data_IF_740867193821
#
_entry.id   IF_740867193821
#
_cell.length_a   1.000
_cell.length_b   1.000
_cell.length_c   1.000
_cell.angle_alpha   90.00
_cell.angle_beta   90.00
_cell.angle_gamma   90.00
#
_symmetry.space_group_name_H-M   'P 1'
#
loop_
_entity.id
_entity.type
_entity.pdbx_description
1 polymer ?
#
# COMPACT_ATOMS: atom_id res chain seq x y z
N UNK A 1 16.16 -17.08 9.50
CA UNK A 1 15.61 -15.51 10.08
C UNK A 1 15.25 -14.71 9.04
N UNK A 2 13.75 -14.55 8.69
CA UNK A 2 13.62 -13.99 7.41
C UNK A 2 13.98 -12.44 7.30
N UNK A 3 14.64 -12.38 6.50
CA UNK A 3 14.52 -10.80 6.02
C UNK A 3 13.34 -9.84 5.64
N UNK A 4 12.19 -10.67 5.53
CA UNK A 4 11.30 -9.95 4.67
C UNK A 4 10.38 -8.63 6.04
N UNK A 5 10.12 -8.07 5.43
CA UNK A 5 9.58 -6.90 5.96
C UNK A 5 7.59 -6.70 5.87
N UNK A 6 7.11 -6.53 6.46
CA UNK A 6 5.93 -6.05 6.23
C UNK A 6 5.27 -5.16 6.86
N UNK A 7 4.47 -4.48 5.96
CA UNK A 7 3.72 -3.44 6.77
C UNK A 7 2.47 -3.44 6.95
N UNK A 8 1.37 -2.91 7.90
CA UNK A 8 0.44 -2.51 7.54
C UNK A 8 -0.20 -1.29 7.62
N UNK A 9 -0.48 -0.36 6.64
CA UNK A 9 -0.41 0.94 6.96
C UNK A 9 -2.07 1.40 6.58
N UNK A 10 -2.73 1.96 7.59
CA UNK A 10 -4.06 2.50 7.93
C UNK A 10 -4.06 3.80 7.87
N UNK A 11 -4.96 4.20 6.34
CA UNK A 11 -5.20 5.83 6.29
C UNK A 11 -6.35 6.30 6.42
N UNK A 12 -6.66 7.39 7.31
CA UNK A 12 -8.02 8.00 7.42
C UNK A 12 -8.13 8.80 6.08
N UNK A 13 -9.51 8.86 5.42
CA UNK A 13 -9.51 9.11 4.06
C UNK A 13 -11.12 10.87 4.55
N UNK A 14 -10.81 11.59 4.13
CA UNK A 14 -11.08 12.74 4.43
C UNK A 14 -13.05 12.44 3.63
N UNK A 15 -14.20 12.86 4.55
CA UNK A 15 -15.18 12.46 3.99
C UNK A 15 -15.14 12.97 2.78
N UNK A 16 -16.26 11.91 1.73
CA UNK A 16 -16.30 12.03 0.17
C UNK A 16 -15.28 12.34 -0.54
N UNK A 17 -14.20 12.36 -0.18
CA UNK A 17 -12.95 12.25 -0.79
C UNK A 17 -12.08 11.40 -1.13
N UNK A 18 -12.56 9.51 -0.77
CA UNK A 18 -12.19 8.24 -1.16
C UNK A 18 -12.87 8.41 -2.36
N UNK A 19 -12.89 8.31 -3.51
CA UNK A 19 -13.15 8.24 -5.04
C UNK A 19 -12.00 8.96 -5.75
N UNK A 20 -11.82 10.40 -4.91
CA UNK A 20 -10.83 11.02 -5.28
C UNK A 20 -9.12 10.66 -5.28
N UNK A 21 -9.34 10.16 -4.30
CA UNK A 21 -8.33 9.61 -3.12
C UNK A 21 -7.61 8.47 -4.11
N UNK A 22 -8.88 7.43 -4.56
CA UNK A 22 -8.43 6.02 -5.55
C UNK A 22 -7.96 6.25 -6.85
N UNK A 23 -8.68 7.77 -6.85
CA UNK A 23 -8.04 7.68 -8.20
C UNK A 23 -6.83 8.45 -8.41
N UNK A 24 -6.09 9.01 -7.39
CA UNK A 24 -4.98 9.94 -7.55
C UNK A 24 -3.85 8.93 -7.35
N UNK A 25 -4.48 7.25 -6.78
CA UNK A 25 -3.11 6.85 -6.11
C UNK A 25 -2.89 5.78 -6.67
N UNK A 26 -4.13 5.34 -8.19
CA UNK A 26 -4.55 4.23 -8.63
C UNK A 26 -2.70 3.77 -9.82
N UNK A 27 -1.94 4.68 -10.00
CA UNK A 27 -1.20 4.46 -11.08
C UNK A 27 -0.08 4.17 -9.98
N UNK A 28 0.13 4.50 -8.64
CA UNK A 28 1.03 4.46 -7.83
C UNK A 28 1.24 2.98 -7.35
N UNK A 29 -0.21 2.48 -7.02
CA UNK A 29 -0.17 1.11 -6.39
C UNK A 29 -0.37 0.02 -7.35
N UNK A 30 -0.46 0.52 -8.94
CA UNK A 30 -0.12 -0.65 -9.85
C UNK A 30 1.68 -0.63 -9.83
N UNK A 31 2.27 0.88 -10.09
CA UNK A 31 3.48 0.36 -10.22
C UNK A 31 5.12 0.02 -8.98
N UNK A 32 3.96 0.16 -7.50
CA UNK A 32 4.82 -0.63 -6.50
C UNK A 32 4.76 -1.75 -6.26
N UNK A 33 3.31 -2.46 -6.80
CA UNK A 33 3.05 -4.26 -7.29
C UNK A 33 4.45 -4.56 -8.20
N UNK A 34 4.99 -3.70 -8.88
CA UNK A 34 5.97 -4.11 -9.81
C UNK A 34 7.39 -3.38 -9.56
N UNK A 35 7.43 -3.41 -7.98
CA UNK A 35 8.95 -2.46 -7.63
C UNK A 35 9.52 -4.20 -7.37
N UNK A 36 10.81 -4.26 -7.96
CA UNK A 36 11.76 -5.26 -7.53
C UNK A 36 11.60 -4.95 -5.71
N UNK A 37 11.63 -6.47 -5.43
CA UNK A 37 12.03 -7.18 -4.35
C UNK A 37 10.72 -6.71 -3.49
N UNK A 38 9.50 -6.27 -3.90
CA UNK A 38 7.75 -6.24 -3.39
C UNK A 38 7.25 -7.35 -3.44
N UNK A 39 6.90 -8.34 -3.11
CA UNK A 39 6.05 -9.39 -2.73
C UNK A 39 4.54 -9.68 -2.69
N UNK A 40 4.69 -8.75 -1.80
CA UNK A 40 2.79 -8.11 -2.05
C UNK A 40 2.56 -6.83 -1.59
N UNK A 41 1.73 -6.17 -2.25
CA UNK A 41 1.24 -5.08 -2.30
C UNK A 41 -0.01 -4.76 -2.64
N UNK A 42 -1.43 -5.13 -1.58
CA UNK A 42 -2.78 -5.45 -1.69
C UNK A 42 -3.55 -3.91 -0.76
N UNK A 43 -4.44 -3.53 -1.41
CA UNK A 43 -4.92 -2.70 -1.05
C UNK A 43 -6.38 -2.73 -0.79
N UNK A 44 -7.29 -2.23 0.30
CA UNK A 44 -8.80 -2.85 1.27
C UNK A 44 -9.05 -1.25 1.38
N UNK A 45 -10.44 -0.80 1.21
CA UNK A 45 -11.40 -0.13 1.47
C UNK A 45 -12.33 -0.48 2.42
N UNK A 46 -12.33 -0.39 4.10
CA UNK A 46 -13.40 -0.42 4.63
C UNK A 46 -14.99 -0.34 4.38
N UNK A 47 -15.65 -0.94 4.72
CA UNK A 47 -17.05 -0.96 4.27
C UNK A 47 -17.70 0.23 4.80
N UNK A 48 -17.55 1.06 5.29
CA UNK A 48 -18.26 2.49 5.65
C UNK A 48 -17.22 3.86 4.90
N UNK A 49 -16.12 3.13 3.93
CA UNK A 49 -15.65 3.53 2.79
C UNK A 49 -14.69 5.30 3.88
N UNK A 50 -14.67 5.05 4.93
CA UNK A 50 -13.39 5.75 5.52
C UNK A 50 -12.03 5.64 5.85
N UNK A 51 -11.91 4.62 5.43
CA UNK A 51 -10.45 4.20 5.77
C UNK A 51 -10.43 3.20 4.74
N UNK A 52 -8.71 3.13 4.03
CA UNK A 52 -8.12 3.04 3.04
C UNK A 52 -6.74 1.79 4.05
N UNK A 53 -6.97 0.56 4.22
CA UNK A 53 -5.78 -0.29 4.10
C UNK A 53 -4.68 -0.73 3.18
N UNK A 54 -3.53 -0.52 3.72
CA UNK A 54 -2.28 -0.97 2.85
C UNK A 54 -1.44 -2.63 3.02
N UNK A 55 -1.73 -3.44 3.06
CA UNK A 55 -1.02 -5.00 3.31
C UNK A 55 0.72 -4.57 1.98
N UNK A 56 1.71 -4.48 2.65
CA UNK A 56 2.73 -4.82 1.80
C UNK A 56 3.80 -5.82 2.40
N UNK A 57 4.46 -5.90 1.48
CA UNK A 57 5.45 -6.94 1.80
C UNK A 57 6.37 -7.12 0.79
N UNK A 58 7.99 -7.23 1.60
CA UNK A 58 9.06 -6.77 0.61
C UNK A 58 10.32 -7.65 1.03
N UNK A 59 10.91 -8.42 -0.14
CA UNK A 59 12.07 -9.57 0.52
C UNK A 59 12.74 -9.17 1.34
N UNK A 60 13.60 -7.74 1.37
CA UNK A 60 14.55 -7.72 2.46
C UNK A 60 14.39 -5.61 2.91
N UNK A 61 15.13 -5.27 3.95
CA UNK A 61 14.66 -4.04 4.34
C UNK A 61 14.91 -2.96 3.55
N UNK A 62 16.27 -3.44 2.30
CA UNK A 62 16.73 -2.90 1.28
C UNK A 62 15.32 -2.42 0.52
N UNK A 63 15.09 -3.64 -0.06
CA UNK A 63 13.51 -3.36 -1.14
C UNK A 63 13.01 -2.42 -0.02
N UNK A 64 12.38 -2.50 1.24
CA UNK A 64 11.36 -1.69 1.70
C UNK A 64 11.92 -0.18 1.90
N UNK A 65 13.17 0.09 1.77
CA UNK A 65 13.60 1.89 1.64
C UNK A 65 13.65 1.62 0.61
N UNK A 66 13.78 1.06 -1.02
CA UNK A 66 13.57 1.68 -1.96
C UNK A 66 12.08 2.01 -2.33
N UNK A 67 11.07 1.05 -1.93
CA UNK A 67 9.49 1.70 -2.30
C UNK A 67 9.42 2.97 -1.31
N UNK A 68 9.90 3.52 -0.51
CA UNK A 68 9.63 4.95 0.12
C UNK A 68 10.39 6.26 -0.44
#
# INVERSE_FOLDING_TARGET
MGDQISWWVELAVKSGQLDNFEALTGEMVETARRERGVLSYQRFVSEDRKCVLLYERYADSAAALAHL
#
